data_IF_041456377651
#
_entry.id   IF_041456377651
#
_cell.length_a   1.000
_cell.length_b   1.000
_cell.length_c   1.000
_cell.angle_alpha   90.00
_cell.angle_beta   90.00
_cell.angle_gamma   90.00
#
_symmetry.space_group_name_H-M   'P 1'
#
loop_
_entity.id
_entity.type
_entity.pdbx_description
1 polymer ?
#
# COMPACT_ATOMS: atom_id res chain seq x y z
N UNK A 1 -1.40 -19.72 19.87
CA UNK A 1 -0.42 -18.14 20.56
C UNK A 1 0.03 -17.67 19.12
N UNK A 2 0.55 -18.34 18.35
CA UNK A 2 0.76 -17.91 17.05
C UNK A 2 -0.18 -16.74 16.09
N UNK A 3 -1.44 -16.97 16.68
CA UNK A 3 -2.51 -15.73 15.90
C UNK A 3 -2.64 -14.73 16.98
N UNK A 4 -2.70 -14.99 18.39
CA UNK A 4 -2.83 -13.83 19.24
C UNK A 4 -1.20 -12.63 18.61
N UNK A 5 -0.09 -13.49 19.03
CA UNK A 5 1.24 -12.91 18.58
C UNK A 5 0.73 -12.09 17.16
N UNK A 6 0.50 -12.84 16.15
CA UNK A 6 0.47 -12.24 14.59
C UNK A 6 -0.58 -10.60 14.33
N UNK A 7 -1.82 -10.66 15.52
CA UNK A 7 -2.66 -9.79 15.47
C UNK A 7 -2.17 -8.94 16.23
N UNK A 8 -1.19 -8.76 17.34
CA UNK A 8 -0.37 -7.75 17.66
C UNK A 8 0.55 -6.97 16.74
N UNK A 9 1.03 -7.89 16.23
CA UNK A 9 2.38 -7.55 15.45
C UNK A 9 1.44 -6.60 14.04
N UNK A 10 0.92 -7.47 14.10
CA UNK A 10 -0.30 -6.47 12.58
C UNK A 10 -0.45 -5.08 13.33
N UNK A 11 -1.14 -5.27 14.27
CA UNK A 11 -1.88 -3.70 14.98
C UNK A 11 -0.77 -3.16 15.04
N UNK A 12 0.77 -3.26 15.90
CA UNK A 12 1.94 -2.43 15.68
C UNK A 12 2.04 -1.92 14.04
N UNK A 13 2.29 -2.68 13.55
CA UNK A 13 2.98 -2.56 12.48
C UNK A 13 1.76 -1.37 11.38
N UNK A 14 0.36 -1.83 10.61
CA UNK A 14 0.01 -0.67 10.97
C UNK A 14 -0.18 0.22 11.80
N UNK A 15 -0.52 -0.01 13.02
CA UNK A 15 0.28 1.58 13.76
C UNK A 15 0.75 2.71 13.22
N UNK A 16 2.34 2.09 13.52
CA UNK A 16 3.24 3.09 12.91
C UNK A 16 3.72 3.11 11.53
N UNK A 17 2.56 2.66 10.58
CA UNK A 17 2.55 2.80 9.10
C UNK A 17 2.78 4.33 8.97
N UNK A 18 1.58 5.36 9.47
CA UNK A 18 1.73 6.76 8.96
C UNK A 18 3.14 7.39 9.53
N UNK A 19 3.66 7.05 10.44
CA UNK A 19 4.82 7.35 11.24
C UNK A 19 5.99 7.17 10.52
N UNK A 20 6.14 5.92 9.75
CA UNK A 20 6.96 5.36 9.07
C UNK A 20 7.08 6.08 8.16
N UNK A 21 5.46 6.65 6.81
CA UNK A 21 5.65 7.22 5.67
C UNK A 21 6.37 8.75 5.86
N UNK A 22 6.23 9.38 6.80
CA UNK A 22 6.55 10.62 7.12
C UNK A 22 7.42 10.70 7.94
N UNK A 23 8.15 9.68 8.13
CA UNK A 23 10.27 9.71 7.97
C UNK A 23 10.49 9.25 6.96
N UNK A 24 9.81 8.37 6.25
CA UNK A 24 10.74 7.99 4.63
C UNK A 24 10.34 9.68 3.95
N UNK A 25 9.44 9.82 3.75
CA UNK A 25 9.46 11.30 3.24
C UNK A 25 9.94 12.68 3.80
N UNK A 26 10.16 12.66 4.63
CA UNK A 26 11.48 13.64 5.35
C UNK A 26 12.87 13.72 4.87
N UNK A 27 13.50 12.20 4.71
CA UNK A 27 14.33 11.76 3.76
C UNK A 27 14.62 12.02 2.59
N UNK A 28 13.49 11.28 1.88
CA UNK A 28 13.28 11.89 0.21
C UNK A 28 13.74 13.34 0.06
N UNK A 29 12.71 13.92 1.33
CA UNK A 29 12.59 15.58 0.87
C UNK A 29 14.01 16.70 0.73
N UNK A 30 14.98 15.86 1.59
CA UNK A 30 16.54 16.41 1.41
C UNK A 30 17.26 15.82 0.75
N UNK A 31 17.05 14.45 0.05
CA UNK A 31 17.55 14.26 -0.96
C UNK A 31 17.26 14.80 -2.50
N UNK A 32 16.16 14.90 -2.74
CA UNK A 32 15.13 15.52 -3.71
C UNK A 32 15.25 17.00 -3.84
N UNK A 33 15.75 17.76 -2.82
CA UNK A 33 15.51 19.52 -3.09
C UNK A 33 13.93 19.65 -3.08
N UNK A 34 12.84 18.81 -2.24
CA UNK A 34 11.23 19.39 -2.09
C UNK A 34 11.09 20.00 -0.82
N UNK A 35 10.75 21.26 -0.38
CA UNK A 35 10.45 21.91 0.63
C UNK A 35 10.11 21.29 1.60
N UNK A 36 10.30 21.70 3.09
CA UNK A 36 9.90 20.73 3.92
C UNK A 36 8.64 21.16 4.33
N UNK A 37 7.76 21.99 3.69
CA UNK A 37 6.16 22.72 3.87
C UNK A 37 5.20 21.71 3.66
N UNK A 38 4.93 20.79 3.17
CA UNK A 38 4.40 19.85 2.93
C UNK A 38 3.82 18.59 4.01
N UNK A 39 5.22 18.76 4.35
CA UNK A 39 5.38 17.34 5.49
C UNK A 39 4.43 17.07 6.64
N UNK A 40 4.12 16.29 6.82
CA UNK A 40 3.42 16.17 8.16
C UNK A 40 4.47 16.40 9.31
N UNK A 41 4.15 17.66 10.27
CA UNK A 41 5.27 17.91 10.88
C UNK A 41 4.50 17.01 11.85
N UNK A 42 5.10 15.72 12.58
CA UNK A 42 4.83 15.03 13.73
C UNK A 42 5.51 16.25 15.18
N UNK A 43 4.50 16.61 15.87
CA UNK A 43 4.80 17.64 17.41
C UNK A 43 5.25 16.84 18.14
N UNK A 44 6.91 17.65 18.63
CA UNK A 44 6.98 16.65 19.57
C UNK A 44 6.09 16.56 20.84
N UNK A 45 6.30 15.92 21.44
CA UNK A 45 5.21 15.27 22.38
C UNK A 45 5.26 16.34 24.06
N UNK A 46 6.37 16.76 24.16
CA UNK A 46 7.13 17.13 25.09
C UNK A 46 5.45 18.72 25.30
N UNK A 47 5.19 18.39 26.75
CA UNK A 47 4.60 19.57 27.11
C UNK A 47 2.90 20.55 26.79
N UNK A 48 2.66 19.33 25.46
CA UNK A 48 1.74 20.29 24.59
C UNK A 48 0.47 20.01 25.55
N UNK A 49 -0.12 18.84 26.23
CA UNK A 49 -1.27 18.53 26.72
C UNK A 49 -2.01 19.68 27.42
N UNK A 50 -1.29 20.62 28.51
CA UNK A 50 -1.25 21.77 28.94
C UNK A 50 -1.76 23.48 28.82
N UNK A 51 -1.28 23.42 27.25
CA UNK A 51 -1.63 24.98 27.00
C UNK A 51 -3.04 24.64 25.95
N UNK A 52 -3.97 26.06 26.42
CA UNK A 52 -5.05 26.59 26.35
C UNK A 52 -4.87 27.29 25.19
N UNK A 53 -3.85 27.63 24.65
CA UNK A 53 -3.70 28.46 23.24
C UNK A 53 -4.47 28.24 22.44
N UNK A 54 -5.08 28.57 21.07
CA UNK A 54 -5.71 28.58 19.84
C UNK A 54 -5.12 27.74 19.20
N UNK A 55 -3.44 27.46 19.24
CA UNK A 55 -2.73 26.85 18.62
C UNK A 55 -2.67 25.34 19.53
N UNK A 56 -2.30 25.29 20.50
CA UNK A 56 -1.94 24.17 21.23
C UNK A 56 -3.49 23.27 20.87
N UNK A 57 -4.89 23.92 20.86
CA UNK A 57 -5.87 23.04 20.24
C UNK A 57 -5.99 22.64 19.26
N UNK A 58 -5.37 23.51 18.31
CA UNK A 58 -5.22 23.29 16.93
C UNK A 58 -4.18 21.81 16.59
N UNK A 59 -3.27 21.79 16.99
CA UNK A 59 -2.76 20.97 17.36
C UNK A 59 -2.64 19.48 17.60
N UNK A 60 -3.66 19.65 18.90
CA UNK A 60 -4.40 19.06 19.91
C UNK A 60 -5.36 17.34 18.85
N UNK A 61 -5.95 18.46 18.39
CA UNK A 61 -7.37 18.25 17.29
C UNK A 61 -5.74 17.40 16.11
N UNK A 62 -5.51 17.72 15.59
CA UNK A 62 -4.06 17.09 14.41
C UNK A 62 -4.05 15.89 14.84
N UNK A 63 -3.31 15.97 15.89
CA UNK A 63 -2.99 14.60 16.94
C UNK A 63 -3.96 13.70 17.14
N UNK A 64 -4.98 13.73 17.26
CA UNK A 64 -6.38 12.76 17.74
C UNK A 64 -6.74 12.31 16.70
N UNK A 65 -6.63 12.75 15.54
CA UNK A 65 -7.07 12.92 14.01
C UNK A 65 -5.49 11.68 13.23
N UNK A 66 -4.34 12.08 13.44
CA UNK A 66 -3.46 11.03 13.28
C UNK A 66 -3.35 9.64 14.38
N UNK A 67 -3.61 10.22 15.76
CA UNK A 67 -3.76 8.53 16.62
C UNK A 67 -5.11 7.54 15.48
N UNK A 68 -6.38 8.87 15.13
CA UNK A 68 -7.33 7.83 15.34
C UNK A 68 -7.34 7.26 13.89
N UNK A 69 -6.90 7.22 12.65
CA UNK A 69 -6.18 7.24 11.38
C UNK A 69 -5.24 5.90 11.78
N UNK A 70 -4.31 6.61 12.75
CA UNK A 70 -3.28 5.23 12.88
C UNK A 70 -3.70 3.96 13.84
N UNK A 71 -4.72 3.42 14.70
CA UNK A 71 -5.32 2.82 15.22
C UNK A 71 -6.22 2.66 14.02
N UNK A 72 -6.81 2.43 13.43
CA UNK A 72 -7.85 2.50 11.93
C UNK A 72 -6.83 1.80 11.27
N UNK A 73 -5.83 1.93 11.11
CA UNK A 73 -4.93 1.15 10.28
C UNK A 73 -4.10 -0.26 10.76
N UNK A 74 -4.11 0.68 12.02
CA UNK A 74 -3.65 -0.71 12.92
C UNK A 74 -4.71 -1.91 13.01
N UNK A 75 -6.06 -1.54 13.29
CA UNK A 75 -7.12 -2.63 13.35
C UNK A 75 -7.70 -3.32 12.01
N UNK A 76 -7.25 -3.21 10.43
CA UNK A 76 -7.08 -3.08 9.36
C UNK A 76 -6.15 -4.28 9.27
N UNK A 77 -4.83 -4.34 9.89
CA UNK A 77 -3.65 -4.97 9.56
C UNK A 77 -3.76 -6.07 10.72
N UNK A 78 -4.33 -5.66 11.98
CA UNK A 78 -4.44 -6.60 13.08
C UNK A 78 -5.57 -8.06 12.40
N UNK A 79 -6.77 -7.58 12.03
CA UNK A 79 -7.72 -8.55 11.19
C UNK A 79 -7.05 -9.31 10.30
N UNK A 80 -6.44 -8.39 8.98
CA UNK A 80 -5.32 -9.15 8.47
C UNK A 80 -4.58 -10.41 8.04
N UNK A 81 -3.94 -9.91 8.94
CA UNK A 81 -2.58 -10.48 9.97
C UNK A 81 -3.31 -11.95 10.59
N UNK A 82 -4.28 -12.04 11.18
CA UNK A 82 -5.55 -12.99 11.81
C UNK A 82 -5.71 -13.57 11.04
N UNK A 83 -6.37 -13.26 9.55
CA UNK A 83 -6.74 -14.88 8.82
C UNK A 83 -5.74 -14.50 7.80
N UNK A 84 -4.58 -13.85 7.71
CA UNK A 84 -3.38 -15.21 6.91
C UNK A 84 -2.81 -15.94 7.78
N UNK A 85 -2.69 -15.95 9.18
CA UNK A 85 -2.39 -16.90 10.10
C UNK A 85 -3.21 -18.25 10.66
N UNK A 86 -4.18 -17.40 10.02
CA UNK A 86 -5.46 -18.75 10.47
C UNK A 86 -5.93 -19.73 9.18
N UNK A 87 -5.17 -19.24 8.28
CA UNK A 87 -5.34 -20.35 7.50
C UNK A 87 -4.36 -20.34 6.47
N UNK A 88 -3.06 -20.27 6.47
CA UNK A 88 -1.73 -20.32 5.98
C UNK A 88 -0.57 -20.81 6.73
N UNK A 89 0.49 -21.39 5.98
CA UNK A 89 1.09 -21.61 6.34
C UNK A 89 2.22 -20.18 7.18
N UNK A 90 3.22 -20.33 8.17
CA UNK A 90 3.77 -19.40 8.87
C UNK A 90 4.59 -18.75 7.91
N UNK A 91 5.69 -18.88 6.96
CA UNK A 91 6.01 -18.36 5.79
C UNK A 91 5.02 -17.79 5.03
N UNK A 92 4.47 -18.51 4.06
CA UNK A 92 3.40 -18.11 3.56
C UNK A 92 2.41 -16.48 4.30
N UNK A 93 2.00 -16.93 5.22
CA UNK A 93 1.20 -15.41 5.99
C UNK A 93 2.71 -14.63 5.87
N UNK A 94 3.65 -14.67 6.65
CA UNK A 94 4.79 -13.61 6.95
C UNK A 94 5.36 -13.06 5.66
N UNK A 95 5.36 -13.59 4.34
CA UNK A 95 5.68 -13.19 3.20
C UNK A 95 4.30 -12.21 2.74
N UNK A 96 2.85 -12.54 2.59
CA UNK A 96 2.23 -11.93 2.19
C UNK A 96 1.63 -10.35 3.04
N UNK A 97 2.02 -10.89 4.53
CA UNK A 97 1.95 -9.64 5.60
C UNK A 97 3.10 -8.52 5.45
N UNK A 98 4.19 -8.73 4.72
CA UNK A 98 5.27 -8.01 4.30
C UNK A 98 5.19 -7.39 3.00
N UNK A 99 4.21 -7.94 2.31
CA UNK A 99 3.63 -7.39 0.43
C UNK A 99 2.82 -6.35 0.72
N UNK A 100 1.75 -6.82 1.32
CA UNK A 100 0.86 -5.77 2.27
C UNK A 100 0.77 -4.83 2.46
N UNK A 101 2.01 -5.07 3.75
CA UNK A 101 2.56 -3.47 4.30
C UNK A 101 3.55 -2.80 3.30
N UNK A 102 4.25 -3.05 2.74
CA UNK A 102 4.97 -2.42 1.73
C UNK A 102 4.43 -2.02 0.88
N UNK A 103 2.77 -2.43 0.37
CA UNK A 103 2.16 -2.01 -0.71
C UNK A 103 1.25 -0.55 -0.46
N UNK A 104 0.87 -0.97 0.92
CA UNK A 104 -0.05 0.14 1.89
C UNK A 104 1.38 1.30 1.92
N UNK A 105 2.34 1.14 2.74
CA UNK A 105 3.51 2.29 2.45
C UNK A 105 3.54 2.99 1.29
N UNK A 106 3.73 1.90 0.25
CA UNK A 106 4.01 2.72 -1.35
C UNK A 106 2.72 3.88 -1.68
N UNK A 107 1.45 3.23 -1.14
CA UNK A 107 0.35 4.23 -1.43
C UNK A 107 0.24 5.38 -0.40
N UNK A 108 0.20 4.86 0.33
CA UNK A 108 0.45 6.48 1.66
C UNK A 108 1.80 7.33 1.16
N UNK A 109 2.78 6.80 0.55
CA UNK A 109 3.49 8.11 -0.14
C UNK A 109 3.13 8.30 -1.19
N UNK A 110 2.58 7.50 -2.25
CA UNK A 110 1.67 8.13 -3.53
C UNK A 110 1.13 8.89 -3.16
N UNK A 111 0.00 8.86 -1.95
CA UNK A 111 -0.91 9.95 -1.62
C UNK A 111 -0.81 11.11 -1.48
N UNK A 112 0.85 11.74 -0.97
CA UNK A 112 1.84 12.83 -0.52
C UNK A 112 2.03 13.16 -1.41
N UNK A 113 3.08 12.62 -2.05
CA UNK A 113 4.30 12.96 -3.04
C UNK A 113 3.67 13.00 -4.41
N UNK A 114 2.57 12.07 -4.75
CA UNK A 114 2.40 11.56 -5.93
C UNK A 114 3.44 10.51 -7.20
N UNK A 115 4.50 9.75 -6.24
CA UNK A 115 5.54 8.95 -6.28
C UNK A 115 5.78 8.01 -5.39
N UNK A 116 5.92 7.14 -6.70
CA UNK A 116 6.12 5.54 -5.97
C UNK A 116 7.54 5.20 -6.24
N UNK A 117 8.19 5.10 -4.96
CA UNK A 117 9.59 4.96 -5.02
C UNK A 117 10.08 3.53 -5.64
N UNK A 118 11.20 3.25 -6.40
CA UNK A 118 12.00 2.53 -7.12
C UNK A 118 12.39 1.73 -5.92
N UNK A 119 12.87 2.08 -4.95
CA UNK A 119 13.39 1.40 -3.03
C UNK A 119 12.36 0.61 -2.90
N UNK A 120 11.35 0.78 -2.90
CA UNK A 120 9.80 -0.09 -2.50
C UNK A 120 9.44 -1.27 -4.07
N UNK A 121 9.17 -0.91 -5.10
CA UNK A 121 8.41 -1.64 -6.04
C UNK A 121 9.82 -2.35 -6.74
N UNK A 122 11.18 -2.29 -6.82
CA UNK A 122 11.94 -3.07 -7.09
C UNK A 122 11.91 -4.24 -5.85
N UNK A 123 12.29 -4.24 -5.38
CA UNK A 123 12.71 -5.39 -4.11
C UNK A 123 11.17 -5.87 -4.18
N UNK A 124 9.71 -5.16 -4.09
CA UNK A 124 8.73 -6.27 -4.04
C UNK A 124 8.69 -6.97 -4.97
N UNK A 125 8.91 -6.37 -6.61
CA UNK A 125 8.82 -7.02 -7.54
C UNK A 125 9.84 -8.67 -7.72
N UNK A 126 11.12 -8.23 -7.39
CA UNK A 126 11.99 -9.27 -7.07
C UNK A 126 11.22 -10.51 -5.93
N UNK A 127 10.76 -9.93 -5.15
CA UNK A 127 10.35 -10.83 -3.24
C UNK A 127 9.57 -11.89 -4.40
N UNK A 128 8.33 -11.16 -4.86
CA UNK A 128 7.22 -11.58 -5.65
C UNK A 128 7.54 -12.75 -6.36
N UNK A 129 8.72 -12.75 -7.45
CA UNK A 129 9.51 -14.11 -7.93
C UNK A 129 9.76 -15.18 -7.09
N UNK A 130 10.47 -14.78 -6.12
CA UNK A 130 11.45 -15.42 -5.05
C UNK A 130 10.38 -15.84 -4.42
N UNK A 131 9.39 -15.62 -3.64
CA UNK A 131 8.00 -16.19 -3.43
C UNK A 131 7.45 -17.03 -3.31
N UNK A 132 6.96 -16.88 -4.96
CA UNK A 132 6.14 -17.62 -5.73
C UNK A 132 7.53 -19.00 -6.17
N UNK A 133 8.48 -19.00 -6.29
CA UNK A 133 9.30 -20.14 -6.60
C UNK A 133 9.96 -20.86 -5.30
N UNK A 134 9.60 -20.35 -4.18
CA UNK A 134 10.01 -21.19 -3.28
C UNK A 134 8.75 -21.69 -2.02
N UNK A 135 7.91 -20.37 -1.85
CA UNK A 135 7.03 -20.89 -1.22
C UNK A 135 5.15 -21.23 -1.66
N UNK A 136 4.88 -20.37 -3.22
CA UNK A 136 4.12 -20.62 -3.97
C UNK A 136 2.55 -20.02 -2.89
N UNK A 137 2.11 -19.25 -1.56
CA UNK A 137 1.33 -18.56 -1.59
C UNK A 137 0.13 -18.40 -2.03
N UNK A 138 -0.18 -18.28 -2.91
CA UNK A 138 -1.26 -17.68 -3.95
C UNK A 138 -0.95 -18.24 -5.47
N UNK A 139 -0.24 -18.42 -5.93
CA UNK A 139 0.40 -18.61 -7.63
C UNK A 139 1.59 -19.21 -8.00
N UNK A 140 1.03 -20.30 -8.87
CA UNK A 140 2.76 -20.79 -9.37
C UNK A 140 3.50 -19.87 -9.75
N UNK A 141 5.39 -20.24 -10.09
CA UNK A 141 5.93 -19.43 -10.75
C UNK A 141 5.54 -18.79 -12.28
N UNK A 142 4.98 -19.47 -12.66
CA UNK A 142 4.41 -20.08 -14.44
C UNK A 142 3.86 -18.25 -14.22
N UNK A 143 2.71 -18.54 -13.29
CA UNK A 143 2.00 -17.30 -13.13
C UNK A 143 2.11 -16.46 -12.67
N UNK A 144 3.08 -16.46 -11.82
CA UNK A 144 3.70 -15.34 -11.12
C UNK A 144 4.60 -14.57 -11.78
N UNK A 145 5.01 -14.95 -13.33
CA UNK A 145 5.74 -14.82 -14.67
C UNK A 145 5.02 -14.12 -15.46
N UNK A 146 4.14 -14.76 -15.85
CA UNK A 146 3.11 -14.19 -16.77
C UNK A 146 2.28 -13.03 -15.83
N UNK A 147 1.50 -13.31 -14.95
CA UNK A 147 1.12 -11.67 -14.57
C UNK A 147 2.01 -10.61 -14.41
N UNK A 148 3.37 -10.62 -14.14
CA UNK A 148 3.77 -9.74 -14.20
C UNK A 148 4.25 -9.27 -15.51
N UNK A 149 4.71 -9.96 -16.19
CA UNK A 149 4.82 -9.35 -17.69
C UNK A 149 3.48 -8.63 -18.06
N UNK A 150 2.50 -9.40 -17.76
CA UNK A 150 0.72 -8.71 -18.42
C UNK A 150 0.76 -7.29 -17.43
N UNK A 151 0.91 -7.28 -16.41
CA UNK A 151 0.76 -6.48 -15.54
C UNK A 151 2.09 -5.22 -15.50
N UNK A 152 3.07 -5.52 -16.11
CA UNK A 152 4.00 -4.30 -16.75
C UNK A 152 3.61 -3.73 -18.08
N UNK A 153 3.03 -4.56 -19.05
CA UNK A 153 2.55 -4.43 -20.64
C UNK A 153 1.32 -3.81 -20.66
N UNK A 154 0.37 -3.96 -20.48
CA UNK A 154 -1.34 -3.10 -19.82
C UNK A 154 -0.58 -1.88 -19.39
N UNK A 155 -0.51 -1.46 -18.80
CA UNK A 155 -0.22 -0.13 -18.18
C UNK A 155 0.60 0.46 -19.09
N UNK A 156 1.80 0.16 -19.75
CA UNK A 156 2.54 0.79 -20.56
C UNK A 156 2.10 1.14 -21.88
N UNK A 157 0.97 0.26 -22.51
CA UNK A 157 0.43 -0.06 -23.35
C UNK A 157 -0.60 0.88 -23.55
N UNK A 158 -1.46 1.34 -22.02
CA UNK A 158 -2.73 1.93 -22.03
C UNK A 158 -1.92 3.32 -21.83
N UNK A 159 -0.62 3.66 -21.42
CA UNK A 159 0.35 5.04 -21.42
C UNK A 159 0.51 5.82 -22.81
N UNK A 160 1.22 4.71 -23.62
CA UNK A 160 1.53 4.89 -24.72
C UNK A 160 0.35 5.74 -25.96
N UNK A 161 -0.94 4.96 -25.60
CA UNK A 161 -1.61 5.06 -26.36
C UNK A 161 -2.32 6.49 -25.50
N UNK A 162 -2.36 6.65 -24.58
CA UNK A 162 -2.92 8.01 -23.80
C UNK A 162 -2.00 9.17 -24.50
N UNK A 163 -0.66 9.17 -24.43
CA UNK A 163 0.12 10.14 -24.86
C UNK A 163 -0.08 10.51 -26.50
N UNK A 164 -0.58 9.45 -27.60
CA UNK A 164 -1.25 9.85 -29.07
C UNK A 164 -2.07 10.77 -28.53
N UNK A 165 -3.01 10.71 -27.65
CA UNK A 165 -4.53 11.90 -27.13
C UNK A 165 -3.92 13.08 -26.25
N UNK A 166 -2.65 13.35 -26.52
CA UNK A 166 -2.37 14.15 -25.11
C UNK A 166 -3.11 13.86 -23.64
N UNK A 167 -3.79 12.69 -23.76
CA UNK A 167 -3.66 12.82 -22.09
C UNK A 167 -2.86 12.57 -20.86
N UNK A 168 -2.97 12.79 -19.91
CA UNK A 168 -1.84 12.57 -18.65
C UNK A 168 -1.89 11.14 -18.82
N UNK A 169 -0.39 10.55 -18.89
CA UNK A 169 -0.13 9.47 -19.02
C UNK A 169 0.01 8.72 -17.60
N UNK A 170 -0.01 7.50 -17.14
CA UNK A 170 0.42 6.55 -15.79
C UNK A 170 1.96 6.92 -15.49
N UNK A 171 2.13 7.18 -14.24
CA UNK A 171 3.40 7.37 -13.34
C UNK A 171 4.40 6.33 -14.10
N UNK A 172 5.56 6.34 -14.16
CA UNK A 172 6.22 5.06 -14.40
C UNK A 172 6.61 4.24 -13.30
N UNK A 173 6.22 4.66 -12.24
CA UNK A 173 6.04 4.37 -10.98
C UNK A 173 4.89 3.44 -10.57
N UNK A 174 3.53 3.93 -11.56
CA UNK A 174 2.55 2.84 -11.05
C UNK A 174 2.71 1.40 -11.88
N UNK A 175 3.06 1.61 -13.16
CA UNK A 175 3.58 0.57 -14.46
C UNK A 175 4.50 -0.11 -13.09
N UNK A 176 5.62 0.41 -12.54
CA UNK A 176 6.93 -0.74 -12.05
C UNK A 176 5.95 -1.96 -10.29
N UNK A 177 4.82 -0.74 -9.99
CA UNK A 177 3.85 -1.02 -8.87
C UNK A 177 2.85 -2.16 -9.63
N UNK A 178 2.28 -1.80 -10.38
CA UNK A 178 2.02 -3.02 -11.07
C UNK A 178 2.30 -4.42 -11.73
N UNK A 179 3.51 -4.41 -12.05
CA UNK A 179 4.23 -5.32 -12.45
C UNK A 179 4.93 -5.81 -10.94
N UNK A 180 4.94 -5.75 -9.94
CA UNK A 180 5.47 -6.26 -8.75
C UNK A 180 4.07 -6.82 -8.49
N UNK A 181 2.86 -6.33 -8.82
CA UNK A 181 1.57 -6.96 -7.80
C UNK A 181 1.81 -7.84 -9.06
N UNK A 182 1.36 -7.58 -10.07
CA UNK A 182 1.77 -9.12 -11.08
C UNK A 182 1.86 -10.11 -10.56
N UNK A 183 3.83 -9.89 -10.23
CA UNK A 183 4.62 -11.22 -9.68
C UNK A 183 4.01 -11.38 -8.28
N UNK A 184 3.50 -11.21 -7.88
CA UNK A 184 2.38 -11.88 -6.35
C UNK A 184 1.59 -12.33 -6.54
N UNK A 185 0.97 -11.71 -7.42
CA UNK A 185 -0.69 -12.43 -7.60
C UNK A 185 -1.34 -13.05 -8.87
N UNK A 186 -0.49 -13.24 -9.99
CA UNK A 186 0.06 -13.79 -11.26
C UNK A 186 -1.46 -12.95 -11.77
N UNK A 187 -1.98 -13.90 -13.41
CA UNK A 187 -2.41 -12.63 -13.88
C UNK A 187 -4.06 -12.80 -13.64
N UNK A 188 -4.90 -13.57 -12.63
CA UNK A 188 -5.76 -14.08 -12.62
C UNK A 188 -6.43 -12.80 -11.14
N UNK A 189 -5.61 -13.09 -10.21
CA UNK A 189 -6.10 -12.14 -9.08
C UNK A 189 -5.76 -10.97 -9.45
N UNK A 190 -4.71 -10.25 -10.46
CA UNK A 190 -3.66 -9.53 -10.51
C UNK A 190 -5.38 -8.40 -11.03
N UNK A 191 -6.20 -9.19 -12.58
CA UNK A 191 -7.42 -8.66 -12.92
C UNK A 191 -8.41 -8.04 -11.91
N UNK A 192 -8.59 -9.23 -10.77
CA UNK A 192 -9.32 -9.05 -9.41
C UNK A 192 -8.98 -7.48 -8.82
N UNK A 193 -7.75 -7.69 -8.55
CA UNK A 193 -6.90 -6.39 -8.12
C UNK A 193 -7.48 -4.92 -8.55
N UNK A 194 -7.31 -5.28 -10.37
CA UNK A 194 -7.55 -4.10 -10.96
C UNK A 194 -8.40 -3.55 -11.21
N UNK A 195 -9.80 -4.31 -11.31
CA UNK A 195 -10.72 -3.99 -10.84
C UNK A 195 -11.67 -3.30 -9.32
N UNK A 196 -10.75 -3.81 -8.34
CA UNK A 196 -11.11 -3.30 -7.13
C UNK A 196 -11.04 -1.79 -7.22
N UNK A 197 -9.10 -1.99 -7.55
CA UNK A 197 -8.60 -0.71 -7.38
C UNK A 197 -9.17 0.47 -8.49
N UNK A 198 -9.61 0.07 -9.29
CA UNK A 198 -10.54 0.76 -10.24
C UNK A 198 -11.45 1.83 -9.47
N UNK A 199 -12.67 1.01 -8.96
CA UNK A 199 -13.37 1.42 -8.01
C UNK A 199 -13.09 2.21 -6.72
N UNK A 200 -11.82 2.22 -6.13
CA UNK A 200 -11.22 2.77 -5.07
C UNK A 200 -10.50 4.17 -5.88
N UNK A 201 -10.17 4.09 -7.14
CA UNK A 201 -9.16 5.19 -7.66
C UNK A 201 -10.55 6.29 -8.22
N UNK A 202 -12.08 5.73 -8.60
CA UNK A 202 -13.10 6.43 -8.19
C UNK A 202 -13.84 6.92 -7.28
N UNK A 203 -13.75 6.22 -6.15
CA UNK A 203 -14.21 6.64 -5.12
C UNK A 203 -12.99 8.36 -4.38
N UNK A 204 -11.80 7.92 -4.84
CA UNK A 204 -10.56 8.95 -4.42
C UNK A 204 -11.19 10.19 -5.49
N UNK A 205 -11.24 10.24 -6.72
CA UNK A 205 -11.60 11.01 -7.61
C UNK A 205 -12.81 11.92 -7.31
N UNK A 206 -13.65 11.13 -6.77
CA UNK A 206 -14.96 11.94 -6.43
C UNK A 206 -14.87 12.81 -4.80
N UNK A 207 -14.30 11.65 -3.77
CA UNK A 207 -14.22 12.87 -2.55
C UNK A 207 -13.36 13.94 -3.19
N UNK A 208 -11.51 13.66 -3.83
CA UNK A 208 -11.32 15.17 -4.30
C UNK A 208 -11.92 16.44 -4.68
N UNK A 209 -12.86 16.04 -5.48
CA UNK A 209 -13.39 16.70 -6.59
C UNK A 209 -12.34 17.22 -7.40
N UNK A 210 -11.51 16.30 -7.87
CA UNK A 210 -10.35 16.74 -8.68
C UNK A 210 -10.61 15.69 -10.02
N UNK A 211 -10.34 16.38 -10.95
CA UNK A 211 -9.69 14.97 -11.91
C UNK A 211 -8.79 14.52 -12.31
N UNK A 212 -7.77 14.32 -11.25
CA UNK A 212 -6.54 13.87 -11.27
C UNK A 212 -6.23 13.57 -9.60
N UNK A 213 -6.27 11.71 -9.38
CA UNK A 213 -6.11 11.38 -8.34
C UNK A 213 -4.26 10.16 -8.34
N UNK A 214 -3.54 10.26 -7.32
CA UNK A 214 -2.40 9.27 -7.38
C UNK A 214 -3.39 8.04 -7.17
N UNK A 215 -2.71 7.00 -7.87
CA UNK A 215 -3.32 5.86 -7.92
C UNK A 215 -2.75 4.75 -6.72
N UNK A 216 -1.33 4.78 -7.04
CA UNK A 216 -1.47 4.00 -5.06
C UNK A 216 -2.01 3.73 -3.98
N UNK A 217 -2.91 5.11 -3.72
CA UNK A 217 -3.16 4.53 -2.35
C UNK A 217 -4.97 3.73 -3.03
N UNK A 218 -5.13 3.93 -4.06
CA UNK A 218 -6.47 2.92 -4.64
C UNK A 218 -6.04 1.35 -4.76
N UNK A 219 -4.50 1.17 -5.32
CA UNK A 219 -4.11 -0.19 -5.19
C UNK A 219 -4.13 -0.96 -3.79
N UNK A 220 -3.52 0.00 -2.61
CA UNK A 220 -3.64 -0.84 -1.48
C UNK A 220 -4.53 -1.21 -0.78
N UNK A 221 -5.83 -0.60 -0.68
CA UNK A 221 -7.05 -1.56 -0.20
C UNK A 221 -7.48 -2.77 -1.17
N UNK A 222 -6.92 -2.15 -2.52
CA UNK A 222 -7.71 -3.22 -3.78
C UNK A 222 -6.67 -4.77 -3.38
N UNK A 223 -5.39 -4.65 -2.97
CA UNK A 223 -4.77 -5.77 -3.17
C UNK A 223 -5.47 -6.38 -1.84
N UNK A 224 -5.14 -5.64 -0.76
CA UNK A 224 -5.65 -6.31 0.39
C UNK A 224 -6.77 -7.10 0.52
N UNK A 225 -7.80 -6.45 -0.22
CA UNK A 225 -9.24 -7.18 -0.21
C UNK A 225 -9.12 -8.66 -1.13
N UNK A 226 -8.21 -8.23 -2.36
CA UNK A 226 -8.20 -9.50 -3.41
C UNK A 226 -7.29 -10.60 -2.23
N UNK A 227 -6.37 -10.19 -1.46
CA UNK A 227 -5.56 -11.50 -1.07
C UNK A 227 -6.60 -11.73 -0.09
N UNK A 228 -6.71 -11.17 0.90
CA UNK A 228 -7.94 -11.61 1.60
C UNK A 228 -8.97 -12.60 1.08
N UNK A 229 -9.50 -11.82 0.11
CA UNK A 229 -10.69 -12.68 -0.11
C UNK A 229 -10.26 -13.78 -0.62
N UNK A 230 -9.28 -14.46 -1.44
CA UNK A 230 -8.46 -15.68 -2.32
C UNK A 230 -8.29 -16.29 -0.80
N UNK A 231 -7.70 -15.83 0.26
CA UNK A 231 -7.34 -17.05 1.11
C UNK A 231 -8.70 -17.57 1.80
N UNK A 232 -9.82 -16.44 2.30
CA UNK A 232 -11.42 -17.18 2.43
C UNK A 232 -11.85 -18.17 1.94
N UNK A 233 -11.67 -17.58 0.69
CA UNK A 233 -12.50 -18.59 -0.62
C UNK A 233 -12.04 -19.89 -0.67
N UNK A 234 -10.61 -20.18 -0.73
CA UNK A 234 -9.84 -21.35 -0.37
C UNK A 234 -9.83 -22.35 0.96
N UNK A 235 -10.37 -21.59 1.84
CA UNK A 235 -10.61 -21.97 3.12
C UNK A 235 -12.44 -22.71 3.22
N UNK A 236 -13.13 -22.35 2.40
CA UNK A 236 -14.27 -22.40 1.99
C UNK A 236 -14.57 -24.01 1.14
N UNK A 237 -13.43 -24.19 0.12
CA UNK A 237 -13.66 -24.95 -0.65
C UNK A 237 -12.89 -26.48 -0.26
#
# INVERSE_FOLDING_TARGET
>A
MIIATASIIGFISGFFLLFMTSRLLKSFSLDAGFSPKTMLHIPRITGFWFFTSKRAIRLRRLWLRLIGQSTLYGIIFAAAFTVLFSFLPVWQAIFLSLMLLTVALAGLIDLKVWILPDFLTIPLLIAGFAVSYFFQPLVTVEDSILGAIYAYFLPLLTTLFMQKYKANPLGGGDVKMMAALGAWLGFELFNVTLVISFIFFLYLVWQRKSKVAPFGPALAPAVLVTVIGKVLLDSLS
#
